data_IF_933128986683
#
_entry.id   IF_933128986683
#
_cell.length_a   1.000
_cell.length_b   1.000
_cell.length_c   1.000
_cell.angle_alpha   90.00
_cell.angle_beta   90.00
_cell.angle_gamma   90.00
#
_symmetry.space_group_name_H-M   'P 1'
#
loop_
_entity.id
_entity.type
_entity.pdbx_description
1 polymer ?
#
# COMPACT_ATOMS: atom_id res chain seq x y z
N UNK A 1 11.55 23.62 -15.25
CA UNK A 1 10.44 22.70 -16.07
C UNK A 1 8.87 22.65 -15.70
N UNK A 2 8.11 23.00 -16.79
CA UNK A 2 7.03 23.15 -16.47
C UNK A 2 5.92 22.41 -15.53
N UNK A 3 4.97 22.84 -14.97
CA UNK A 3 3.92 21.80 -14.24
C UNK A 3 3.31 19.85 -15.52
N UNK A 4 3.70 20.09 -16.55
CA UNK A 4 3.45 19.32 -17.51
C UNK A 4 4.23 18.57 -17.58
N UNK A 5 5.19 18.95 -17.52
CA UNK A 5 6.87 18.26 -18.05
C UNK A 5 6.85 17.04 -16.15
N UNK A 6 7.03 17.60 -15.06
CA UNK A 6 6.36 16.77 -14.16
C UNK A 6 5.74 16.16 -14.09
N UNK A 7 4.49 15.64 -14.68
CA UNK A 7 3.92 14.59 -14.92
C UNK A 7 4.45 12.92 -14.95
N UNK A 8 4.44 12.23 -14.15
CA UNK A 8 5.20 11.03 -14.77
C UNK A 8 4.64 10.57 -15.83
N UNK A 9 5.28 9.69 -16.63
CA UNK A 9 4.62 9.03 -17.68
C UNK A 9 3.88 8.60 -17.50
N UNK A 10 2.76 8.30 -18.69
CA UNK A 10 1.83 7.54 -18.43
C UNK A 10 1.76 6.27 -18.18
N UNK A 11 0.58 5.90 -16.89
CA UNK A 11 0.78 4.62 -16.09
C UNK A 11 0.98 3.65 -17.10
N UNK A 12 2.09 2.85 -16.99
CA UNK A 12 2.18 1.62 -17.91
C UNK A 12 1.11 0.85 -17.72
N UNK A 13 0.98 0.69 -19.36
CA UNK A 13 0.09 -0.01 -19.96
C UNK A 13 -0.59 -1.21 -18.66
N UNK A 14 -1.55 -1.48 -18.30
CA UNK A 14 -2.09 -2.73 -17.69
C UNK A 14 -1.63 -3.77 -18.42
N UNK A 15 -0.36 -4.55 -18.42
CA UNK A 15 -0.12 -5.63 -19.00
C UNK A 15 -1.01 -7.18 -18.48
N UNK A 16 -1.63 -8.05 -19.03
CA UNK A 16 -1.76 -9.10 -18.24
C UNK A 16 -0.54 -9.79 -17.65
N UNK A 17 -0.97 -10.77 -16.69
CA UNK A 17 -0.21 -11.30 -15.88
C UNK A 17 0.07 -12.37 -17.04
N UNK A 18 1.72 -13.12 -17.69
CA UNK A 18 1.79 -14.04 -18.53
C UNK A 18 0.97 -15.14 -17.80
N UNK A 19 0.82 -16.43 -18.96
CA UNK A 19 -0.02 -17.92 -18.64
C UNK A 19 1.01 -18.68 -17.54
N UNK A 20 0.09 -19.27 -16.98
CA UNK A 20 0.92 -20.05 -16.23
C UNK A 20 1.40 -19.10 -14.23
N UNK A 21 0.97 -18.12 -14.72
CA UNK A 21 1.50 -17.01 -13.58
C UNK A 21 0.15 -17.70 -12.40
N UNK A 22 0.41 -16.86 -11.20
CA UNK A 22 -0.02 -16.94 -9.55
C UNK A 22 -1.64 -16.65 -10.12
N UNK A 23 -2.08 -15.16 -10.68
CA UNK A 23 -3.10 -15.16 -11.50
C UNK A 23 -3.96 -16.40 -11.97
N UNK A 24 -3.48 -17.60 -12.73
CA UNK A 24 -4.00 -18.24 -12.92
C UNK A 24 -4.56 -19.22 -11.68
N UNK A 25 -3.68 -19.88 -10.64
CA UNK A 25 -3.71 -20.05 -9.35
C UNK A 25 -4.80 -19.98 -8.89
N UNK A 26 -5.08 -18.84 -8.96
CA UNK A 26 -6.18 -17.92 -7.86
C UNK A 26 -7.40 -17.58 -8.53
N UNK A 27 -7.46 -18.22 -10.09
CA UNK A 27 -8.83 -18.04 -10.79
C UNK A 27 -9.65 -19.51 -11.04
N UNK A 28 -8.05 -20.56 -10.35
CA UNK A 28 -8.42 -21.93 -10.56
C UNK A 28 -9.20 -22.15 -8.99
N UNK A 29 -8.23 -21.72 -8.05
CA UNK A 29 -8.85 -22.02 -6.71
C UNK A 29 -10.22 -21.50 -6.12
N UNK A 30 -10.41 -20.02 -6.75
CA UNK A 30 -11.73 -19.28 -6.37
C UNK A 30 -12.69 -19.00 -7.84
N UNK A 31 -13.36 -19.95 -8.55
CA UNK A 31 -13.87 -19.70 -9.82
C UNK A 31 -15.27 -18.52 -9.61
N UNK A 32 -15.39 -18.40 -8.20
CA UNK A 32 -16.53 -17.52 -8.02
C UNK A 32 -16.29 -16.23 -7.48
N UNK A 33 -15.04 -15.86 -7.20
CA UNK A 33 -14.59 -14.36 -6.77
C UNK A 33 -14.22 -14.00 -7.92
N UNK A 34 -15.16 -12.42 -8.18
CA UNK A 34 -14.46 -11.46 -9.78
C UNK A 34 -13.33 -10.93 -8.82
N UNK A 35 -12.23 -11.04 -9.88
CA UNK A 35 -11.25 -10.62 -9.79
C UNK A 35 -10.53 -9.93 -10.98
N UNK A 36 -9.46 -9.31 -10.62
CA UNK A 36 -8.75 -8.25 -11.89
C UNK A 36 -7.27 -8.25 -11.81
N UNK A 37 -6.87 -9.33 -12.49
CA UNK A 37 -5.09 -9.11 -12.08
C UNK A 37 -4.30 -8.33 -13.41
N UNK A 38 -3.26 -7.85 -12.60
CA UNK A 38 -2.58 -6.76 -13.31
C UNK A 38 -1.15 -7.65 -12.87
N UNK A 39 -0.27 -7.12 -14.68
CA UNK A 39 1.37 -7.30 -14.01
C UNK A 39 1.93 -6.29 -14.11
N UNK A 40 2.33 -6.08 -12.36
CA UNK A 40 3.07 -5.31 -11.47
C UNK A 40 4.56 -5.46 -12.13
N UNK A 41 5.67 -4.44 -11.87
CA UNK A 41 6.78 -4.07 -11.90
C UNK A 41 7.66 -5.81 -11.32
N UNK A 42 7.24 -6.09 -9.81
CA UNK A 42 7.95 -7.19 -9.08
C UNK A 42 7.04 -8.25 -9.32
N UNK A 43 5.65 -8.26 -9.24
CA UNK A 43 4.78 -9.24 -8.99
C UNK A 43 3.40 -9.10 -9.61
N UNK A 44 2.49 -9.81 -9.44
CA UNK A 44 1.27 -9.57 -9.84
C UNK A 44 -0.04 -9.53 -8.86
N UNK A 45 -0.78 -7.92 -9.18
CA UNK A 45 -1.78 -7.33 -8.67
C UNK A 45 -2.97 -8.30 -9.10
N UNK A 46 -3.34 -8.38 -7.70
CA UNK A 46 -4.91 -9.00 -7.63
C UNK A 46 -5.71 -8.02 -6.99
N UNK A 47 -6.95 -7.26 -8.17
CA UNK A 47 -7.56 -6.77 -7.70
C UNK A 47 -9.16 -7.01 -7.16
N UNK A 48 -9.56 -6.92 -6.11
CA UNK A 48 -10.86 -7.75 -5.55
C UNK A 48 -11.41 -6.85 -4.62
N UNK A 49 -12.97 -7.34 -4.62
CA UNK A 49 -13.67 -6.41 -3.74
C UNK A 49 -13.59 -6.70 -2.54
N UNK A 50 -13.51 -5.79 -1.62
CA UNK A 50 -13.33 -5.59 0.07
C UNK A 50 -14.03 -6.55 0.77
N UNK A 51 -15.20 -6.91 0.11
CA UNK A 51 -15.91 -8.43 0.79
C UNK A 51 -15.47 -9.59 0.13
N UNK A 52 -14.80 -10.28 -0.70
CA UNK A 52 -14.15 -11.14 -1.30
C UNK A 52 -12.58 -11.48 -0.77
N UNK A 53 -11.99 -10.54 0.12
CA UNK A 53 -10.86 -10.36 -0.08
C UNK A 53 -10.49 -11.04 1.18
N UNK A 54 -11.12 -11.65 2.56
CA UNK A 54 -10.47 -12.76 3.34
C UNK A 54 -11.24 -14.04 3.09
N UNK A 55 -12.21 -14.14 1.92
CA UNK A 55 -11.86 -15.36 1.43
C UNK A 55 -10.47 -15.79 0.50
N UNK A 56 -10.37 -14.64 -0.23
CA UNK A 56 -9.22 -14.60 -0.94
C UNK A 56 -7.89 -14.81 -0.06
N UNK A 57 -8.08 -14.01 0.54
CA UNK A 57 -6.56 -14.48 2.17
C UNK A 57 -6.54 -15.81 2.48
N UNK A 58 -7.77 -16.09 2.79
CA UNK A 58 -7.88 -17.43 3.55
C UNK A 58 -7.07 -18.44 2.68
N UNK A 59 -7.85 -18.27 1.27
CA UNK A 59 -7.43 -19.33 0.28
C UNK A 59 -5.90 -19.16 -0.64
N UNK A 60 -5.49 -17.80 -0.29
CA UNK A 60 -3.82 -17.91 -0.24
C UNK A 60 -2.96 -18.60 0.39
N UNK A 61 -3.15 -18.48 1.60
CA UNK A 61 -2.96 -19.11 3.01
C UNK A 61 -2.69 -20.59 2.88
N UNK A 62 -4.26 -21.27 2.96
CA UNK A 62 -4.53 -22.71 3.42
C UNK A 62 -4.59 -23.44 1.75
N UNK A 63 -4.88 -23.04 0.47
CA UNK A 63 -4.70 -23.67 -0.46
C UNK A 63 -3.09 -24.49 -0.59
N UNK A 64 -2.91 -25.66 -1.00
CA UNK A 64 -1.57 -26.27 -1.09
C UNK A 64 -0.84 -25.66 -2.71
N UNK A 65 -1.20 -25.07 -3.51
CA UNK A 65 -0.80 -25.01 -4.53
C UNK A 65 -0.39 -23.54 -4.49
N UNK A 66 -1.10 -22.40 -3.87
CA UNK A 66 -0.31 -21.24 -3.25
C UNK A 66 0.22 -20.53 -2.54
N UNK A 67 0.00 -21.53 -1.16
CA UNK A 67 0.87 -21.44 0.32
C UNK A 67 1.61 -20.27 0.73
N UNK A 68 0.50 -19.12 0.85
CA UNK A 68 1.60 -18.00 0.90
C UNK A 68 1.62 -18.05 2.77
N UNK A 69 2.65 -18.03 3.14
CA UNK A 69 2.83 -18.58 3.94
C UNK A 69 3.40 -17.27 5.03
N UNK A 70 3.40 -16.00 4.43
CA UNK A 70 4.26 -14.75 5.02
C UNK A 70 3.23 -13.62 4.31
N UNK A 71 2.85 -13.03 5.36
CA UNK A 71 2.51 -11.52 5.68
C UNK A 71 3.53 -10.58 5.36
N UNK A 72 4.15 -10.05 4.33
CA UNK A 72 5.53 -9.14 4.25
C UNK A 72 4.94 -7.60 4.53
N UNK A 73 4.09 -7.20 4.11
CA UNK A 73 3.43 -5.67 4.81
C UNK A 73 1.24 -5.97 4.08
N UNK A 74 1.17 -5.23 5.04
CA UNK A 74 -0.15 -4.11 4.83
C UNK A 74 -0.43 -2.65 4.65
N UNK A 75 -1.03 -2.35 3.85
CA UNK A 75 -1.38 -0.62 3.84
C UNK A 75 -2.31 0.04 2.96
N UNK A 76 -2.87 0.94 3.71
CA UNK A 76 -4.02 1.70 3.00
C UNK A 76 -3.24 2.72 2.29
N UNK A 77 -4.26 2.34 0.65
CA UNK A 77 -4.40 3.68 -0.41
C UNK A 77 -5.35 4.27 -0.25
N UNK A 78 -5.36 5.82 -0.04
CA UNK A 78 -6.25 6.65 -0.42
C UNK A 78 -5.96 7.30 -2.23
N UNK A 79 -7.51 7.04 -2.64
CA UNK A 79 -7.69 7.18 -3.80
C UNK A 79 -8.91 8.37 -3.98
N UNK A 80 -9.27 9.23 -2.69
CA UNK A 80 -10.42 10.60 -2.50
C UNK A 80 -11.38 9.37 -3.05
N UNK A 81 -12.45 10.15 -4.20
CA UNK A 81 -13.66 9.91 -4.68
C UNK A 81 -13.90 8.74 -4.56
N UNK A 82 -12.51 7.84 -5.48
CA UNK A 82 -12.48 6.26 -5.83
C UNK A 82 -12.68 5.14 -4.55
N UNK A 83 -12.61 6.47 -3.15
CA UNK A 83 -12.67 5.03 -1.91
C UNK A 83 -11.12 4.95 -1.61
N UNK A 84 -11.35 3.77 -1.14
CA UNK A 84 -10.11 2.89 -0.15
C UNK A 84 -9.16 1.69 -0.68
N UNK A 85 -8.21 1.88 -0.82
CA UNK A 85 -8.03 0.03 -0.40
C UNK A 85 -7.14 -0.17 0.31
N UNK A 86 -7.18 -1.36 0.53
CA UNK A 86 -6.20 -2.59 1.47
C UNK A 86 -5.23 -3.30 0.85
N UNK A 87 -4.29 -3.08 0.82
CA UNK A 87 -2.70 -3.67 -0.22
C UNK A 87 -2.40 -4.37 1.11
N UNK A 88 -2.55 -5.77 0.96
CA UNK A 88 -1.59 -7.32 1.38
C UNK A 88 -0.77 -7.73 0.39
N UNK A 89 0.52 -7.63 1.36
CA UNK A 89 1.83 -8.04 0.29
C UNK A 89 1.96 -9.14 0.89
N UNK A 90 1.91 -10.51 -0.52
CA UNK A 90 2.01 -11.91 0.42
C UNK A 90 3.33 -12.48 -0.33
N UNK A 91 4.03 -13.42 0.33
CA UNK A 91 4.95 -14.48 -0.20
C UNK A 91 4.27 -15.74 0.62
N UNK A 92 5.18 -16.59 -0.80
CA UNK A 92 5.36 -18.09 -0.33
C UNK A 92 6.64 -18.34 -0.18
N UNK A 93 7.08 -19.35 0.72
CA UNK A 93 8.37 -19.78 0.92
C UNK A 93 8.42 -21.16 0.35
N UNK A 94 7.15 -21.85 0.32
CA UNK A 94 7.64 -23.49 0.05
C UNK A 94 7.18 -23.38 -2.14
N UNK A 95 6.73 -22.02 -2.53
CA UNK A 95 6.54 -21.82 -3.91
C UNK A 95 7.31 -20.72 -4.37
N UNK A 96 8.10 -19.98 -3.35
CA UNK A 96 8.76 -18.82 -3.86
C UNK A 96 8.29 -18.16 -4.84
N UNK A 97 7.52 -17.74 -4.57
CA UNK A 97 6.67 -16.56 -5.60
C UNK A 97 5.67 -15.43 -4.40
N UNK A 98 5.30 -14.42 -5.36
CA UNK A 98 4.93 -13.30 -4.27
C UNK A 98 3.36 -13.00 -5.20
N UNK A 99 2.57 -12.36 -4.50
CA UNK A 99 1.39 -11.61 -5.23
C UNK A 99 0.73 -10.19 -4.21
N UNK A 100 0.78 -9.40 -4.97
CA UNK A 100 -0.32 -8.19 -3.84
C UNK A 100 -1.63 -8.02 -4.08
N UNK A 101 -2.23 -8.64 -3.30
CA UNK A 101 -3.82 -8.60 -3.43
C UNK A 101 -4.36 -6.79 -3.03
N UNK A 102 -4.99 -6.70 -3.65
CA UNK A 102 -5.69 -4.92 -3.58
C UNK A 102 -7.35 -5.13 -3.28
N UNK A 103 -7.29 -4.98 -2.18
CA UNK A 103 -8.93 -4.83 -1.85
C UNK A 103 -9.27 -3.75 -1.87
N UNK A 104 -10.39 -3.20 -2.36
CA UNK A 104 -11.05 -1.71 -2.96
C UNK A 104 -12.36 -1.75 -1.91
N UNK A 105 -12.29 -0.59 -0.79
CA UNK A 105 -13.47 -0.60 -0.07
C UNK A 105 -14.36 1.16 -0.56
N UNK A 106 -15.41 1.08 -0.13
CA UNK A 106 -16.03 2.39 0.00
C UNK A 106 -15.75 3.48 0.69
N UNK A 107 -15.62 4.80 0.30
CA UNK A 107 -14.75 5.88 0.85
C UNK A 107 -15.91 6.29 2.45
N UNK A 108 -17.41 5.72 1.74
CA UNK A 108 -17.95 6.20 3.25
C UNK A 108 -18.36 5.75 4.91
N UNK A 109 -18.07 4.13 3.97
CA UNK A 109 -18.02 3.29 5.09
C UNK A 109 -16.69 2.23 5.10
N UNK A 110 -15.34 2.27 5.11
CA UNK A 110 -14.42 1.65 4.88
C UNK A 110 -14.37 0.53 5.85
N UNK A 111 -14.97 -0.62 5.52
CA UNK A 111 -15.32 -1.92 6.95
C UNK A 111 -14.43 -2.89 5.58
N UNK A 112 -13.62 -3.77 6.03
CA UNK A 112 -13.17 -4.93 5.17
C UNK A 112 -12.80 -5.90 6.86
N UNK A 113 -12.81 -7.33 6.72
CA UNK A 113 -12.84 -8.34 7.39
C UNK A 113 -11.05 -8.54 7.78
N UNK A 114 -10.97 -9.04 9.31
CA UNK A 114 -9.28 -8.41 9.31
C UNK A 114 -8.81 -9.98 9.17
N UNK A 115 -7.66 -9.90 9.04
CA UNK A 115 -6.41 -11.14 8.15
C UNK A 115 -5.79 -11.70 9.67
N UNK A 116 -6.59 -10.90 10.37
CA UNK A 116 -5.47 -11.24 12.18
C UNK A 116 -5.54 -12.82 12.37
N UNK A 117 -6.54 -13.53 12.05
CA UNK A 117 -7.20 -14.97 12.38
C UNK A 117 -6.09 -15.93 11.18
N UNK A 118 -5.72 -14.94 10.07
CA UNK A 118 -4.92 -15.92 9.20
C UNK A 118 -3.60 -15.82 9.69
N UNK A 119 -3.16 -14.51 9.09
CA UNK A 119 -1.72 -14.58 9.92
C UNK A 119 -1.56 -13.16 10.88
N UNK A 120 -1.17 -13.74 11.79
CA UNK A 120 -0.60 -12.89 13.23
C UNK A 120 0.02 -11.32 13.18
N UNK A 121 0.46 -11.43 12.48
CA UNK A 121 1.25 -10.49 11.61
C UNK A 121 0.89 -8.59 11.42
N UNK A 122 -0.67 -9.61 10.95
CA UNK A 122 -1.33 -8.51 10.60
C UNK A 122 -2.27 -7.22 12.16
N UNK A 123 -1.95 -7.90 12.82
CA UNK A 123 -2.34 -6.93 14.18
C UNK A 123 -1.80 -5.79 13.90
N UNK A 124 -0.47 -5.64 13.82
CA UNK A 124 -0.16 -4.21 13.84
C UNK A 124 -0.10 -3.77 12.95
N UNK A 125 -0.13 -4.14 11.73
CA UNK A 125 -0.62 -3.31 10.07
C UNK A 125 -2.13 -2.95 10.05
N UNK A 126 -3.21 -4.35 10.77
CA UNK A 126 -4.21 -3.39 10.71
C UNK A 126 -4.50 -2.36 11.09
N UNK A 127 -4.06 -1.96 12.90
CA UNK A 127 -4.00 -1.35 13.95
C UNK A 127 -3.35 0.56 13.25
N UNK A 128 -2.25 0.16 12.50
CA UNK A 128 -1.59 1.25 11.57
C UNK A 128 -2.41 1.69 10.58
N UNK A 129 -3.29 0.93 10.03
CA UNK A 129 -4.05 1.08 8.63
C UNK A 129 -5.58 1.96 9.10
N UNK A 130 -5.71 1.62 10.03
CA UNK A 130 -6.81 2.35 11.64
C UNK A 130 -6.69 3.56 11.35
N UNK A 131 -5.33 3.35 12.39
CA UNK A 131 -4.68 5.01 12.76
C UNK A 131 -4.64 6.12 11.62
N UNK A 132 -3.94 5.77 10.49
CA UNK A 132 -3.68 6.88 9.71
C UNK A 132 -4.77 6.84 8.16
N UNK A 133 -5.84 6.05 8.15
CA UNK A 133 -6.96 5.97 7.22
C UNK A 133 -8.35 5.57 7.56
N UNK A 134 -8.49 5.83 9.00
CA UNK A 134 -9.66 4.81 9.67
C UNK A 134 -10.21 3.84 9.16
N UNK A 135 -10.14 2.79 8.39
CA UNK A 135 -10.28 1.69 7.93
C UNK A 135 -10.63 0.89 8.83
N UNK A 136 -11.88 0.20 9.42
CA UNK A 136 -12.44 -0.67 10.15
C UNK A 136 -11.93 -2.10 9.78
N UNK A 137 -11.23 -2.81 10.42
CA UNK A 137 -11.07 -4.19 10.73
C UNK A 137 -12.03 -5.09 11.45
N UNK A 138 -12.89 -6.18 11.09
CA UNK A 138 -13.85 -6.73 11.57
C UNK A 138 -12.76 -7.78 12.33
N UNK A 139 -13.50 -8.18 13.08
CA UNK A 139 -12.80 -9.53 13.71
C UNK A 139 -11.39 -9.22 14.07
N UNK A 140 -10.98 -7.97 14.33
CA UNK A 140 -9.99 -7.67 15.12
C UNK A 140 -9.42 -7.78 16.25
N UNK A 141 -8.54 -8.44 17.10
CA UNK A 141 -8.87 -8.89 18.70
C UNK A 141 -8.50 -7.80 19.44
N UNK A 142 -7.45 -6.33 19.20
CA UNK A 142 -7.69 -5.43 19.32
C UNK A 142 -6.88 -4.16 18.58
N UNK A 143 -8.23 -3.68 17.87
CA UNK A 143 -8.08 -2.65 17.10
C UNK A 143 -8.33 -0.94 17.51
N UNK A 144 -7.21 -0.91 18.62
CA UNK A 144 -7.07 0.11 19.35
C UNK A 144 -5.59 1.06 18.42
N UNK A 145 -5.97 2.24 18.37
CA UNK A 145 -4.63 3.01 17.99
C UNK A 145 -3.16 2.69 18.72
N UNK A 146 -1.92 2.87 17.54
CA UNK A 146 -0.64 2.54 18.10
C UNK A 146 0.50 3.62 17.51
N UNK A 147 -0.08 4.60 16.65
CA UNK A 147 0.83 5.53 16.21
C UNK A 147 0.21 7.29 16.88
N UNK A 148 -0.94 6.85 16.87
CA UNK A 148 -1.63 8.44 17.64
C UNK A 148 -1.72 8.56 18.66
N UNK A 149 -2.02 9.77 19.42
CA UNK A 149 -2.12 9.92 20.62
C UNK A 149 -3.81 9.78 20.68
N UNK A 150 -4.25 9.13 21.80
CA UNK A 150 -5.60 8.72 22.66
C UNK A 150 -6.99 9.77 21.95
N UNK A 151 -5.94 11.51 21.88
CA UNK A 151 -7.15 12.66 21.61
C UNK A 151 -6.88 12.73 20.35
N UNK A 152 -6.52 11.98 19.74
CA UNK A 152 -6.67 12.36 17.82
C UNK A 152 -7.43 10.87 17.17
N UNK A 153 -8.12 10.31 17.67
CA UNK A 153 -9.09 9.48 17.13
C UNK A 153 -9.68 9.33 16.02
N UNK A 154 -10.19 10.82 15.86
CA UNK A 154 -10.74 10.89 14.70
C UNK A 154 -10.24 11.94 13.62
N UNK A 155 -8.73 11.48 13.59
CA UNK A 155 -7.77 12.96 12.65
C UNK A 155 -6.88 11.05 12.03
N UNK A 156 -7.53 11.21 10.69
CA UNK A 156 -6.82 10.23 9.72
C UNK A 156 -5.20 10.96 8.80
N UNK A 157 -4.13 10.68 9.32
CA UNK A 157 -3.19 11.79 8.64
C UNK A 157 -2.88 11.70 7.79
N UNK A 158 -3.38 10.09 6.80
CA UNK A 158 -2.68 9.88 5.53
C UNK A 158 -3.93 9.81 4.62
N UNK A 159 -4.90 10.60 5.32
CA UNK A 159 -6.18 10.48 4.25
C UNK A 159 -5.47 11.68 3.34
N UNK A 160 -6.10 11.91 2.01
CA UNK A 160 -5.99 12.82 0.91
C UNK A 160 -6.53 14.79 1.38
N UNK A 161 -7.52 14.04 1.94
CA UNK A 161 -8.70 15.39 2.29
C UNK A 161 -7.77 16.36 3.38
N UNK A 162 -7.13 15.49 4.51
CA UNK A 162 -6.32 15.86 5.19
C UNK A 162 -5.04 17.47 5.06
N UNK A 163 -5.31 18.62 5.50
CA UNK A 163 -4.59 19.24 4.99
C UNK A 163 -2.86 19.04 5.80
N UNK A 164 -1.74 18.78 5.01
CA UNK A 164 -0.04 18.65 6.07
C UNK A 164 -0.46 19.94 6.98
N UNK A 165 0.27 19.95 7.89
CA UNK A 165 0.92 20.64 8.73
C UNK A 165 2.40 21.85 7.85
N UNK A 166 1.63 23.00 8.37
CA UNK A 166 2.61 24.07 7.61
C UNK A 166 3.77 23.56 7.89
N UNK A 167 4.84 23.69 6.95
CA UNK A 167 6.29 23.77 7.21
C UNK A 167 6.81 24.85 8.40
N UNK A 168 7.35 24.20 9.42
CA UNK A 168 7.79 24.82 10.89
C UNK A 168 9.58 25.71 10.26
N UNK A 169 9.51 26.23 11.00
CA UNK A 169 11.02 27.09 10.75
C UNK A 169 11.73 26.79 10.59
N UNK A 170 12.30 25.32 11.16
CA UNK A 170 13.62 24.55 10.97
C UNK A 170 13.80 23.58 10.23
N UNK A 171 11.88 23.11 9.78
CA UNK A 171 11.82 22.14 8.90
C UNK A 171 11.62 23.18 6.99
N UNK A 172 12.42 24.63 6.97
CA UNK A 172 12.61 25.10 6.13
C UNK A 172 11.45 26.37 6.00
N UNK A 173 10.98 26.86 6.80
CA UNK A 173 10.25 28.26 6.41
C UNK A 173 11.29 29.37 5.66
N UNK A 174 12.64 28.82 6.56
CA UNK A 174 13.67 30.07 6.43
C UNK A 174 14.24 29.38 4.81
N UNK A 175 13.89 28.45 4.46
CA UNK A 175 14.25 27.84 3.17
C UNK A 175 13.10 28.26 1.43
N UNK A 176 13.63 29.38 1.59
CA UNK A 176 12.81 30.21 0.05
C UNK A 176 11.97 28.82 -1.07
N UNK A 177 11.66 30.03 -1.96
CA UNK A 177 10.52 28.98 -2.50
C UNK A 177 11.30 28.14 -3.60
N UNK A 178 12.39 28.14 -4.04
CA UNK A 178 13.21 27.33 -4.45
C UNK A 178 14.17 26.07 -4.05
N UNK A 179 13.91 25.97 -2.48
CA UNK A 179 14.65 24.89 -1.75
C UNK A 179 13.44 23.65 -1.63
N UNK A 180 11.91 24.33 -1.49
CA UNK A 180 11.23 23.36 -0.94
C UNK A 180 10.65 22.14 -2.14
N UNK A 181 10.97 22.66 -3.42
CA UNK A 181 10.39 21.97 -4.53
C UNK A 181 11.24 20.71 -5.30
N UNK A 182 12.42 20.76 -5.09
CA UNK A 182 13.02 19.16 -5.84
C UNK A 182 14.65 19.18 -4.74
N UNK A 183 14.71 18.24 -4.08
CA UNK A 183 15.76 17.53 -3.92
C UNK A 183 17.16 18.42 -3.62
N UNK A 184 17.08 19.52 -2.92
CA UNK A 184 18.07 19.86 -2.73
C UNK A 184 18.44 19.59 -0.99
N UNK A 185 20.33 18.87 -1.30
CA UNK A 185 20.75 18.41 -0.04
C UNK A 185 21.76 19.87 -0.09
N UNK A 186 21.52 20.47 0.97
CA UNK A 186 22.40 21.96 1.22
C UNK A 186 23.89 21.45 1.76
N UNK A 187 24.45 22.15 1.34
CA UNK A 187 26.05 22.12 1.30
C UNK A 187 26.55 21.95 2.88
N UNK A 188 27.21 21.03 2.92
CA UNK A 188 28.00 20.83 4.08
C UNK A 188 26.88 19.45 5.09
N UNK A 189 26.01 18.56 4.55
CA UNK A 189 25.02 18.22 5.24
C UNK A 189 25.99 16.97 4.83
N UNK A 190 26.97 16.72 4.65
CA UNK A 190 27.72 15.61 4.42
C UNK A 190 27.37 14.18 3.38
N UNK A 191 26.18 14.54 2.32
CA UNK A 191 25.78 13.75 1.70
C UNK A 191 26.30 14.43 0.20
N UNK A 192 27.58 15.73 0.33
CA UNK A 192 27.63 15.92 -0.91
C UNK A 192 28.33 15.11 -2.05
N UNK A 193 27.71 14.83 -2.66
CA UNK A 193 28.00 13.67 -4.06
C UNK A 193 29.24 14.40 -4.75
N UNK A 194 31.10 14.36 -4.91
CA UNK A 194 31.24 14.95 -5.94
C UNK A 194 31.39 14.45 -6.98
N UNK A 195 31.54 15.17 -7.66
CA UNK A 195 30.59 14.66 -9.13
C UNK A 195 32.11 14.04 -9.68
N UNK A 196 32.06 12.78 -9.59
CA UNK A 196 33.05 12.08 -10.06
C UNK A 196 33.88 12.74 -11.87
N UNK A 197 34.77 13.05 -11.87
CA UNK A 197 35.65 13.76 -12.44
C UNK A 197 36.03 12.87 -13.66
N UNK A 198 34.99 13.32 -14.90
CA UNK A 198 35.16 12.91 -16.10
C UNK A 198 36.91 13.31 -16.68
N UNK A 199 37.33 12.08 -17.38
CA UNK A 199 38.75 12.34 -17.59
C UNK A 199 38.70 13.22 -19.24
N UNK A 200 39.79 14.02 -19.09
CA UNK A 200 40.05 14.35 -20.40
C UNK A 200 39.79 14.03 -21.80
#
# INVERSE_FOLDING_TARGET
MSPEERRPPAQPAIAAPPEGSVADLFKAALPDVEMTAVQGALDVLLLVDGKDAHKVLETAKHNPSLAFDFLRNLSGVDYEAEGFEVVYHLYSYKHRHNVTVRAKLPREDPRIQSATDIWRAADWHERECRDMFGIVFEGHPNLVPILLPEDMLDHYPLRKDNPLAPLEEWQGEALGPEMGRAGHIPPGSGFDVEPSAEGE
#
